data_IF_945810917597
#
_entry.id   IF_945810917597
#
_cell.length_a   1.000
_cell.length_b   1.000
_cell.length_c   1.000
_cell.angle_alpha   90.00
_cell.angle_beta   90.00
_cell.angle_gamma   90.00
#
_symmetry.space_group_name_H-M   'P 1'
#
loop_
_entity.id
_entity.type
_entity.pdbx_description
1 polymer ?
#
# COMPACT_ATOMS: atom_id res chain seq x y z
N UNK A 1 19.27 13.32 29.85
CA UNK A 1 18.81 13.10 28.03
C UNK A 1 17.60 12.42 28.10
N UNK A 2 16.18 12.58 27.97
CA UNK A 2 14.69 11.59 28.41
C UNK A 2 14.90 11.50 26.77
N UNK A 3 15.24 10.30 26.07
CA UNK A 3 14.42 9.82 24.57
C UNK A 3 13.32 9.76 24.80
N UNK A 4 12.37 10.51 24.30
CA UNK A 4 10.98 10.04 23.86
C UNK A 4 10.90 9.37 22.67
N UNK A 5 10.72 8.29 23.44
CA UNK A 5 10.49 7.07 22.12
C UNK A 5 9.07 7.17 21.93
N UNK A 6 8.57 7.87 20.83
CA UNK A 6 7.33 8.18 19.77
C UNK A 6 7.35 6.71 19.39
N UNK A 7 6.81 5.91 19.91
CA UNK A 7 6.48 4.47 18.76
C UNK A 7 5.63 4.66 17.59
N UNK A 8 5.94 5.37 16.93
CA UNK A 8 5.96 5.91 15.49
C UNK A 8 5.60 4.47 14.69
N UNK A 9 4.20 3.72 14.58
CA UNK A 9 4.71 2.24 14.14
C UNK A 9 5.47 2.19 12.80
N UNK A 10 5.61 3.68 12.34
CA UNK A 10 6.20 4.00 11.21
C UNK A 10 7.18 3.56 10.73
N UNK A 11 7.71 3.08 9.61
CA UNK A 11 9.37 2.16 8.90
C UNK A 11 10.18 4.26 8.83
N UNK A 12 11.37 3.63 9.73
CA UNK A 12 12.15 4.89 8.75
C UNK A 12 13.51 4.40 8.47
N UNK A 13 14.21 5.80 7.95
CA UNK A 13 15.70 5.48 7.19
C UNK A 13 15.66 4.49 6.32
N UNK A 14 16.55 3.73 6.20
CA UNK A 14 17.02 2.78 5.29
C UNK A 14 15.66 1.63 4.91
N UNK A 15 14.96 0.94 5.75
CA UNK A 15 13.86 0.28 5.70
C UNK A 15 13.30 0.84 4.47
N UNK A 16 12.55 1.79 4.99
CA UNK A 16 11.46 2.71 3.94
C UNK A 16 12.22 2.68 2.61
N UNK A 17 13.12 2.77 2.44
CA UNK A 17 13.75 3.05 0.83
C UNK A 17 14.23 1.85 0.21
N UNK A 18 14.20 0.53 1.30
CA UNK A 18 14.40 -0.68 0.67
C UNK A 18 12.89 -0.99 0.02
N UNK A 19 12.15 -0.62 0.87
CA UNK A 19 10.52 -1.08 1.09
C UNK A 19 9.94 -0.69 -0.52
N UNK A 20 10.48 0.80 -1.06
CA UNK A 20 10.13 1.28 -2.32
C UNK A 20 10.64 1.13 -3.33
N UNK A 21 12.15 0.14 -3.19
CA UNK A 21 12.80 0.00 -4.46
C UNK A 21 12.45 -1.54 -4.25
N UNK A 22 11.82 -2.54 -3.37
CA UNK A 22 10.63 -3.46 -3.56
C UNK A 22 9.43 -3.80 -4.12
N UNK A 23 8.68 -2.16 -4.38
CA UNK A 23 7.71 -1.66 -5.07
C UNK A 23 8.03 -1.60 -6.62
N UNK A 24 9.52 -0.97 -6.78
CA UNK A 24 9.68 -0.48 -7.79
C UNK A 24 10.00 -1.88 -8.49
N UNK A 25 10.20 -2.88 -7.91
CA UNK A 25 10.87 -4.21 -8.45
C UNK A 25 9.80 -5.04 -9.26
N UNK A 26 8.78 -5.08 -8.02
CA UNK A 26 7.37 -5.61 -8.43
C UNK A 26 6.57 -5.14 -9.80
N UNK A 27 6.80 -3.57 -9.36
CA UNK A 27 5.90 -2.76 -11.14
C UNK A 27 6.57 -3.50 -11.88
N UNK A 28 8.26 -3.38 -12.12
CA UNK A 28 9.08 -3.77 -13.02
C UNK A 28 8.87 -5.11 -13.33
N UNK A 29 8.56 -5.70 -13.12
CA UNK A 29 8.16 -7.38 -13.01
C UNK A 29 6.56 -7.66 -13.10
N UNK A 30 6.20 -7.02 -12.82
CA UNK A 30 4.77 -6.81 -13.21
C UNK A 30 4.17 -6.60 -14.69
N UNK A 31 4.90 -5.33 -14.94
CA UNK A 31 4.98 -4.84 -16.32
C UNK A 31 5.61 -6.02 -17.69
N UNK A 32 6.36 -6.76 -17.17
CA UNK A 32 7.68 -7.33 -18.20
C UNK A 32 6.89 -8.56 -17.71
N UNK A 33 5.84 -9.17 -16.74
CA UNK A 33 5.02 -10.40 -17.08
C UNK A 33 4.07 -10.50 -17.29
N UNK A 34 3.45 -9.02 -17.68
CA UNK A 34 2.34 -8.80 -18.11
C UNK A 34 2.28 -8.67 -19.80
N UNK A 35 3.30 -7.81 -20.50
CA UNK A 35 3.83 -8.13 -21.41
C UNK A 35 4.04 -9.39 -22.44
N UNK A 36 4.61 -10.60 -21.46
CA UNK A 36 4.20 -11.74 -22.16
C UNK A 36 3.12 -12.33 -21.93
N UNK A 37 2.34 -12.01 -21.46
CA UNK A 37 0.81 -12.63 -21.54
C UNK A 37 0.35 -12.57 -22.56
N UNK A 38 0.67 -11.36 -23.82
CA UNK A 38 -0.04 -11.04 -25.08
C UNK A 38 -1.39 -10.21 -24.91
N UNK A 39 -1.61 -10.06 -23.46
CA UNK A 39 -3.14 -9.77 -23.55
C UNK A 39 -2.96 -8.24 -23.97
N UNK A 40 -4.24 -7.25 -24.48
CA UNK A 40 -3.76 -5.93 -24.62
C UNK A 40 -3.74 -4.88 -23.88
N UNK A 41 -2.90 -3.52 -24.01
CA UNK A 41 -2.27 -2.71 -22.45
C UNK A 41 -3.53 -2.41 -22.32
N UNK A 42 -4.48 -1.81 -23.32
CA UNK A 42 -5.81 -0.88 -22.90
C UNK A 42 -6.45 -1.87 -21.45
N UNK A 43 -6.37 -3.25 -21.47
CA UNK A 43 -6.97 -3.88 -19.86
C UNK A 43 -6.19 -3.72 -18.90
N UNK A 44 -5.24 -3.91 -19.15
CA UNK A 44 -3.54 -2.95 -18.36
C UNK A 44 -3.98 -1.74 -17.13
N UNK A 45 -4.26 -1.06 -18.27
CA UNK A 45 -4.71 0.38 -17.63
C UNK A 45 -6.11 0.66 -17.19
N UNK A 46 -6.78 -0.15 -17.67
CA UNK A 46 -8.03 -0.54 -17.01
C UNK A 46 -8.25 -1.22 -15.95
N UNK A 47 -8.11 -1.81 -15.69
CA UNK A 47 -7.43 -3.03 -14.59
C UNK A 47 -6.95 -2.25 -13.75
N UNK A 48 -5.75 -1.45 -13.87
CA UNK A 48 -4.89 -0.79 -12.97
C UNK A 48 -5.56 -0.04 -11.84
N UNK A 49 -6.91 0.57 -12.38
CA UNK A 49 -7.47 1.58 -11.54
C UNK A 49 -8.59 0.95 -10.17
N UNK A 50 -8.80 -0.56 -10.75
CA UNK A 50 -9.76 -1.48 -10.35
C UNK A 50 -9.70 -1.26 -8.26
N UNK A 51 -8.55 -1.46 -8.34
CA UNK A 51 -8.13 -1.63 -6.23
C UNK A 51 -8.38 -0.08 -5.98
N UNK A 52 -8.14 1.23 -6.60
CA UNK A 52 -8.67 1.94 -6.03
C UNK A 52 -10.35 2.51 -5.40
N UNK A 53 -11.05 1.82 -6.17
CA UNK A 53 -12.40 1.41 -5.72
C UNK A 53 -12.42 1.27 -3.97
N UNK A 54 -11.32 0.73 -3.49
CA UNK A 54 -11.21 0.42 -2.11
C UNK A 54 -11.71 1.88 -1.24
N UNK A 55 -10.87 3.12 -2.07
CA UNK A 55 -10.83 3.64 -1.08
C UNK A 55 -12.57 4.70 -1.04
N UNK A 56 -13.14 4.03 -1.48
CA UNK A 56 -14.93 4.44 -1.24
C UNK A 56 -15.34 4.27 -0.13
N UNK A 57 -14.38 3.39 0.76
CA UNK A 57 -14.72 3.08 1.98
C UNK A 57 -14.61 4.66 3.01
N UNK A 58 -13.31 5.05 2.54
CA UNK A 58 -12.99 6.27 3.22
C UNK A 58 -14.48 7.14 3.73
N UNK A 59 -15.51 6.98 2.96
CA UNK A 59 -16.98 7.72 2.66
C UNK A 59 -17.54 7.52 4.19
N UNK A 60 -17.58 6.15 4.70
CA UNK A 60 -17.95 6.10 5.69
C UNK A 60 -17.36 5.98 7.12
N UNK A 61 -16.39 6.24 6.87
CA UNK A 61 -15.27 6.73 8.11
C UNK A 61 -13.52 6.06 7.99
N UNK A 62 -12.85 6.92 8.66
CA UNK A 62 -11.41 6.30 8.37
C UNK A 62 -11.52 4.81 8.80
N UNK A 63 -11.87 4.37 9.81
CA UNK A 63 -11.56 2.89 9.84
C UNK A 63 -11.87 1.96 8.69
N UNK A 64 -12.75 2.29 8.40
CA UNK A 64 -13.72 1.54 7.37
C UNK A 64 -12.64 1.58 6.02
N UNK A 65 -12.33 2.93 5.90
CA UNK A 65 -11.47 3.11 4.39
C UNK A 65 -10.26 2.22 4.70
N UNK A 66 -9.60 2.26 6.09
CA UNK A 66 -8.24 1.75 5.66
C UNK A 66 -8.67 0.12 6.10
N UNK A 67 -9.32 -0.29 6.61
CA UNK A 67 -9.51 -1.69 6.18
C UNK A 67 -9.66 -2.27 4.72
N UNK A 68 -10.80 -1.30 3.95
CA UNK A 68 -11.11 -1.82 2.70
C UNK A 68 -9.93 -1.84 1.67
N UNK A 69 -9.54 -0.39 2.11
CA UNK A 69 -7.81 -0.07 1.48
C UNK A 69 -6.63 -1.02 1.85
N UNK A 70 -6.58 -1.64 2.82
CA UNK A 70 -5.40 -2.29 3.07
C UNK A 70 -6.12 -4.18 2.86
N UNK A 71 -7.13 -4.46 2.69
CA UNK A 71 -7.99 -5.97 1.91
C UNK A 71 -7.73 -5.69 0.75
N UNK A 72 -7.48 -4.40 -0.30
CA UNK A 72 -7.10 -5.00 -1.71
C UNK A 72 -5.67 -4.48 -2.15
N UNK A 73 -4.84 -3.63 -1.12
CA UNK A 73 -3.51 -3.35 -0.77
C UNK A 73 -2.35 -4.19 -0.09
N UNK A 74 -3.19 -5.54 -0.03
CA UNK A 74 -2.08 -6.73 0.13
C UNK A 74 -1.55 -7.55 -1.07
N UNK A 75 -0.43 -8.30 -0.95
CA UNK A 75 0.12 -8.61 -1.67
C UNK A 75 -0.87 -10.05 -2.02
N UNK A 76 -1.17 -10.62 -0.95
CA UNK A 76 -1.11 -11.96 -0.81
C UNK A 76 -2.08 -12.36 -1.99
N UNK A 77 -3.52 -12.09 -2.06
CA UNK A 77 -4.11 -12.19 -3.53
C UNK A 77 -4.11 -12.24 -4.49
N UNK A 78 -2.85 -11.45 -4.78
CA UNK A 78 -2.65 -11.07 -6.18
C UNK A 78 -1.40 -12.18 -6.79
N UNK A 79 -0.69 -12.25 -5.45
CA UNK A 79 0.45 -13.94 -5.46
C UNK A 79 -0.65 -14.89 -5.83
N UNK A 80 -1.50 -15.29 -4.96
CA UNK A 80 -2.38 -16.15 -5.18
C UNK A 80 -3.34 -16.63 -6.15
N UNK A 81 -3.31 -15.75 -7.15
CA UNK A 81 -4.06 -15.74 -8.31
C UNK A 81 -3.21 -15.92 -8.88
N UNK A 82 -1.86 -15.08 -9.06
CA UNK A 82 -0.79 -15.02 -10.23
C UNK A 82 -0.37 -16.52 -10.43
N UNK A 83 -0.01 -17.35 -9.10
CA UNK A 83 -0.40 -18.72 -8.97
C UNK A 83 -1.20 -19.64 -9.96
N UNK A 84 -2.61 -19.30 -9.12
CA UNK A 84 -3.58 -20.00 -10.32
C UNK A 84 -3.79 -19.91 -11.28
N UNK A 85 -3.71 -18.82 -11.57
CA UNK A 85 -3.57 -18.28 -13.60
C UNK A 85 -2.18 -19.18 -14.31
N UNK A 86 -1.09 -19.30 -13.88
CA UNK A 86 -0.48 -20.55 -14.45
C UNK A 86 -0.65 -22.14 -13.81
N UNK A 87 -0.97 -22.20 -13.19
CA UNK A 87 -1.55 -23.54 -12.69
C UNK A 87 -1.82 -24.14 -13.74
N UNK A 88 -3.25 -23.17 -14.08
CA UNK A 88 -4.28 -23.17 -15.01
C UNK A 88 -3.96 -22.94 -16.51
N UNK A 89 -2.83 -22.18 -16.84
CA UNK A 89 -2.64 -22.10 -18.05
C UNK A 89 -3.07 -20.68 -18.91
N UNK A 90 -3.97 -19.66 -17.44
CA UNK A 90 -4.96 -18.91 -17.78
C UNK A 90 -4.55 -17.41 -17.60
N UNK A 91 -4.32 -16.89 -19.03
CA UNK A 91 -3.64 -15.96 -19.11
C UNK A 91 -4.07 -14.65 -18.68
N UNK A 92 -5.59 -14.50 -18.78
CA UNK A 92 -6.83 -14.11 -17.87
C UNK A 92 -6.32 -14.04 -16.60
N UNK A 93 -6.63 -14.46 -16.06
CA UNK A 93 -5.88 -14.69 -14.59
C UNK A 93 -4.59 -14.21 -14.34
N UNK A 94 -3.48 -15.09 -15.20
CA UNK A 94 -2.47 -14.31 -15.15
C UNK A 94 -1.97 -12.57 -14.89
N UNK A 95 -2.77 -12.39 -15.96
CA UNK A 95 -2.92 -10.70 -16.86
C UNK A 95 -3.53 -10.03 -15.69
N UNK A 96 -4.48 -10.86 -14.99
CA UNK A 96 -5.22 -10.03 -13.74
C UNK A 96 -4.57 -9.87 -12.95
N UNK A 97 -3.86 -10.85 -12.24
CA UNK A 97 -2.92 -10.66 -10.93
C UNK A 97 -2.13 -9.76 -11.29
N UNK A 98 -1.19 -9.97 -12.59
CA UNK A 98 0.11 -9.02 -12.67
C UNK A 98 -0.52 -7.55 -12.76
N UNK A 99 -1.43 -7.13 -13.36
CA UNK A 99 -2.30 -5.61 -13.20
C UNK A 99 -2.38 -5.53 -11.73
N UNK A 100 -3.22 -5.96 -11.01
CA UNK A 100 -3.06 -5.99 -9.67
C UNK A 100 -1.97 -6.12 -8.54
N UNK A 101 -0.81 -6.58 -9.23
CA UNK A 101 0.81 -6.55 -8.36
C UNK A 101 0.97 -5.01 -8.77
N UNK A 102 1.18 -5.18 -10.25
CA UNK A 102 1.64 -3.70 -10.67
C UNK A 102 1.00 -2.83 -9.88
N UNK A 103 -0.17 -1.86 -9.65
CA UNK A 103 -0.96 -1.49 -8.98
C UNK A 103 -0.12 -1.13 -7.51
N UNK A 104 -0.20 -2.16 -6.56
CA UNK A 104 0.55 -2.65 -5.45
C UNK A 104 1.88 -2.11 -5.17
N UNK A 105 2.70 -2.49 -6.57
CA UNK A 105 4.13 -1.98 -6.48
C UNK A 105 4.17 -0.22 -6.70
N UNK A 106 3.55 -0.01 -7.48
CA UNK A 106 3.58 1.73 -7.73
C UNK A 106 3.14 2.93 -6.87
N UNK A 107 2.22 1.86 -5.93
CA UNK A 107 1.59 2.49 -4.31
C UNK A 107 2.90 2.47 -3.76
N UNK A 108 3.28 1.19 -3.63
CA UNK A 108 4.75 1.37 -2.73
C UNK A 108 6.01 2.14 -3.42
N UNK A 109 5.99 2.10 -4.74
CA UNK A 109 7.20 3.12 -4.82
C UNK A 109 7.06 4.68 -4.60
N UNK A 110 5.66 4.81 -4.71
CA UNK A 110 4.93 6.48 -4.68
C UNK A 110 4.99 6.60 -3.20
N UNK A 111 5.37 5.45 -1.87
CA UNK A 111 5.62 5.51 -0.86
C UNK A 111 3.94 5.20 0.11
N UNK A 112 3.12 4.66 -0.98
CA UNK A 112 1.90 4.49 -0.03
C UNK A 112 1.88 3.16 0.30
N UNK A 113 1.57 2.74 1.55
CA UNK A 113 1.59 1.36 2.10
C UNK A 113 0.02 1.41 3.01
N UNK A 114 0.34 0.08 3.63
CA UNK A 114 -0.87 -0.40 4.53
C UNK A 114 -1.35 0.69 5.28
N UNK A 115 -2.91 1.45 5.59
CA UNK A 115 -3.36 2.31 6.23
C UNK A 115 -3.17 1.92 7.82
N UNK A 116 -3.02 2.57 8.55
CA UNK A 116 -3.68 2.74 9.82
C UNK A 116 -5.15 3.23 9.78
N UNK A 117 -5.60 2.89 10.29
CA UNK A 117 -7.33 3.51 10.79
C UNK A 117 -7.42 4.69 11.73
N UNK A 118 -6.42 5.27 11.46
CA UNK A 118 -6.13 6.75 12.36
C UNK A 118 -6.35 7.84 11.51
N UNK A 119 -5.73 7.99 10.77
CA UNK A 119 -5.83 8.66 9.61
C UNK A 119 -5.28 8.34 8.28
N UNK A 120 -6.27 8.74 7.36
CA UNK A 120 -5.97 9.05 5.80
C UNK A 120 -4.54 8.86 5.37
N UNK A 121 -3.78 9.56 5.78
CA UNK A 121 -2.56 9.87 5.58
C UNK A 121 -1.51 9.44 6.68
N UNK A 122 -2.20 8.21 7.11
CA UNK A 122 -0.64 7.43 8.42
C UNK A 122 -0.95 6.12 7.59
N UNK A 123 0.06 5.53 7.28
CA UNK A 123 0.56 4.53 6.48
C UNK A 123 1.73 3.74 7.65
N UNK A 124 2.26 2.44 7.21
CA UNK A 124 3.41 1.65 7.59
C UNK A 124 4.53 2.17 7.27
N UNK A 125 4.42 3.11 5.96
CA UNK A 125 5.72 3.89 5.43
C UNK A 125 5.82 5.22 5.74
N UNK A 126 4.67 6.42 6.45
CA UNK A 126 4.84 7.36 7.05
C UNK A 126 3.62 7.69 7.02
N UNK A 127 3.59 9.44 7.43
CA UNK A 127 2.48 10.46 6.39
C UNK A 127 2.90 10.62 5.69
N UNK A 128 1.64 10.49 4.65
CA UNK A 128 1.86 11.42 3.51
C UNK A 128 1.32 12.74 3.33
N UNK A 129 2.61 13.52 2.74
CA UNK A 129 1.84 15.01 2.74
C UNK A 129 2.65 15.66 3.93
N UNK A 130 3.85 15.56 4.42
CA UNK A 130 4.43 16.19 5.78
C UNK A 130 3.59 16.69 6.41
N UNK A 131 2.63 16.16 7.00
CA UNK A 131 1.81 16.02 8.57
C UNK A 131 2.79 15.61 9.46
N UNK A 132 4.26 16.12 9.74
CA UNK A 132 4.23 15.53 10.97
C UNK A 132 3.67 15.00 12.17
N UNK A 133 3.59 14.04 12.44
CA UNK A 133 3.30 13.69 14.25
C UNK A 133 3.66 14.73 14.83
N UNK A 134 1.94 15.23 15.24
CA UNK A 134 1.70 16.68 16.09
C UNK A 134 1.70 15.95 17.49
N UNK A 135 3.01 16.40 18.29
CA UNK A 135 3.38 15.75 19.09
C UNK A 135 2.37 15.81 20.48
N UNK A 136 1.83 14.65 20.92
CA UNK A 136 1.01 14.66 21.76
C UNK A 136 1.45 15.61 23.14
N UNK A 137 0.56 16.80 22.87
CA UNK A 137 0.84 17.77 24.37
C UNK A 137 1.03 17.19 25.67
N UNK A 138 2.09 17.21 26.15
CA UNK A 138 2.64 16.24 27.47
C UNK A 138 1.73 16.90 28.75
N UNK A 139 1.12 15.96 29.35
CA UNK A 139 0.32 16.66 30.45
C UNK A 139 0.33 17.67 31.18
N UNK A 140 0.30 18.87 31.56
CA UNK A 140 0.91 20.04 32.45
C UNK A 140 0.97 19.16 33.35
N UNK A 141 2.46 19.10 34.43
CA UNK A 141 2.68 18.66 35.44
C UNK A 141 1.64 19.58 36.38
N UNK A 142 0.46 19.15 36.71
CA UNK A 142 0.16 19.27 37.72
C UNK A 142 1.19 19.85 38.95
N UNK A 143 1.65 21.15 39.10
CA UNK A 143 1.88 21.51 40.24
C UNK A 143 0.81 21.47 41.45
N UNK A 144 1.03 20.40 42.29
CA UNK A 144 0.44 19.80 43.86
C UNK A 144 1.47 21.12 44.46
N UNK A 145 0.13 22.15 45.27
CA UNK A 145 0.41 23.32 46.12
C UNK A 145 0.32 22.20 47.32
#
# INVERSE_FOLDING_TARGET
MSSSNSNSGTVKTWPRILLRLEGTTILGASLWGYHRTGLPWWVFAGCLLLPDIGMTGYLANTRAGAATYNSLHTSTPPILLLCAGWARDSKLLAGAALCWLAHIGMDRMAGYGLKYGTAFGHTHLGFIGGAAEKPVPLPEARETD
#
